data_IF_284860173553
#
_entry.id   IF_284860173553
#
_cell.length_a   1.000
_cell.length_b   1.000
_cell.length_c   1.000
_cell.angle_alpha   90.00
_cell.angle_beta   90.00
_cell.angle_gamma   90.00
#
_symmetry.space_group_name_H-M   'P 1'
#
loop_
_entity.id
_entity.type
_entity.pdbx_description
1 polymer ?
#
# COMPACT_ATOMS: atom_id res chain seq x y z
N UNK A 1 17.78 3.39 10.67
CA UNK A 1 17.03 3.09 9.82
C UNK A 1 16.25 2.36 10.10
N UNK A 2 15.62 1.16 11.02
CA UNK A 2 14.99 0.41 11.31
C UNK A 2 13.69 0.60 11.61
N UNK A 3 14.31 1.52 12.97
CA UNK A 3 12.80 2.30 13.49
C UNK A 3 11.95 3.42 12.67
N UNK A 4 12.45 3.52 11.76
CA UNK A 4 11.78 4.67 11.18
C UNK A 4 10.77 4.12 9.75
N UNK A 5 11.36 2.74 9.31
CA UNK A 5 10.85 1.74 8.55
C UNK A 5 10.02 1.16 9.54
N UNK A 6 9.99 0.24 10.70
CA UNK A 6 8.85 -0.27 11.96
C UNK A 6 7.77 0.66 12.06
N UNK A 7 8.03 2.29 11.85
CA UNK A 7 7.03 3.20 11.85
C UNK A 7 6.00 3.53 10.83
N UNK A 8 6.47 2.97 9.47
CA UNK A 8 5.55 2.73 8.36
C UNK A 8 5.80 3.64 7.41
N UNK A 9 7.42 4.20 7.87
CA UNK A 9 7.92 5.26 6.92
C UNK A 9 8.21 4.40 5.57
N UNK A 10 8.15 4.97 4.28
CA UNK A 10 8.23 4.80 3.01
C UNK A 10 10.20 4.28 2.82
N UNK A 11 10.64 3.13 2.31
CA UNK A 11 11.92 2.91 2.29
C UNK A 11 12.64 3.86 1.42
N UNK A 12 11.67 4.62 0.83
CA UNK A 12 12.48 5.63 -0.42
C UNK A 12 12.73 6.96 0.66
N UNK A 13 11.84 7.34 1.18
CA UNK A 13 12.05 8.42 2.05
C UNK A 13 13.42 8.26 3.50
N UNK A 14 13.16 6.85 3.83
CA UNK A 14 14.57 6.19 4.50
C UNK A 14 15.57 6.19 3.63
N UNK A 15 15.45 5.85 2.59
CA UNK A 15 16.80 6.55 1.10
C UNK A 15 17.25 7.69 1.17
N UNK A 16 16.35 8.34 0.91
CA UNK A 16 16.80 9.96 0.91
C UNK A 16 17.21 10.59 2.13
N UNK A 17 16.65 10.24 3.52
CA UNK A 17 16.93 10.93 4.55
C UNK A 17 18.37 10.07 5.20
N UNK A 18 18.90 9.28 4.67
CA UNK A 18 19.93 8.73 4.99
C UNK A 18 21.39 9.08 3.85
N UNK A 19 20.95 9.30 2.81
CA UNK A 19 21.58 9.88 1.80
C UNK A 19 22.32 8.76 1.04
N UNK A 20 21.34 7.83 1.05
CA UNK A 20 21.78 6.42 0.35
C UNK A 20 21.59 6.77 -1.07
N UNK A 21 22.58 6.26 -2.25
CA UNK A 21 22.36 6.35 -3.77
C UNK A 21 21.71 5.30 -4.42
N UNK A 22 21.52 4.60 -3.51
CA UNK A 22 20.38 3.37 -4.34
C UNK A 22 19.75 3.12 -2.93
N UNK A 23 18.35 2.41 -3.58
CA UNK A 23 17.59 1.74 -2.85
C UNK A 23 17.64 0.68 -1.88
N UNK A 24 19.19 -0.51 -2.75
CA UNK A 24 19.70 -1.36 -2.35
C UNK A 24 20.22 -1.86 -0.59
N UNK A 25 20.71 -0.42 -0.80
CA UNK A 25 21.40 0.17 0.51
C UNK A 25 20.30 -0.02 1.27
N UNK A 26 19.10 0.45 1.27
CA UNK A 26 17.81 0.43 2.10
C UNK A 26 17.04 -0.70 2.22
N UNK A 27 17.38 -2.01 1.29
CA UNK A 27 16.27 -2.90 0.81
C UNK A 27 16.83 -3.69 2.22
N UNK A 28 17.77 -3.60 2.82
CA UNK A 28 18.16 -4.16 4.51
C UNK A 28 17.15 -3.74 5.40
N UNK A 29 16.11 -3.23 5.39
CA UNK A 29 15.15 -2.52 6.28
C UNK A 29 14.13 -3.13 5.76
N UNK A 30 13.79 -3.76 4.08
CA UNK A 30 12.34 -3.48 4.12
C UNK A 30 11.48 -4.75 4.69
N UNK A 31 12.12 -5.60 5.30
CA UNK A 31 11.56 -6.76 6.25
C UNK A 31 10.94 -6.01 7.45
N UNK A 32 11.10 -5.49 7.85
CA UNK A 32 11.09 -4.77 9.36
C UNK A 32 9.48 -3.60 8.84
N UNK A 33 9.16 -3.55 7.32
CA UNK A 33 8.39 -2.66 7.18
C UNK A 33 6.66 -2.94 7.97
N UNK A 34 5.93 -2.67 9.08
CA UNK A 34 5.09 -2.81 9.06
C UNK A 34 4.03 -3.62 8.11
N UNK A 35 2.99 -4.24 8.37
CA UNK A 35 1.85 -4.17 7.34
C UNK A 35 1.30 -3.24 6.04
N UNK A 36 2.09 -2.44 5.41
CA UNK A 36 2.06 -1.47 4.82
C UNK A 36 1.13 -1.86 3.42
N UNK A 37 1.56 -3.09 3.19
CA UNK A 37 0.38 -3.88 2.07
C UNK A 37 -0.82 -3.69 2.39
N UNK A 38 -1.15 -4.43 3.59
CA UNK A 38 -2.34 -4.44 3.87
C UNK A 38 -3.12 -3.20 4.15
N UNK A 39 -2.63 -1.83 4.85
CA UNK A 39 -2.83 -1.02 4.69
C UNK A 39 -3.26 0.08 3.64
N UNK A 40 -2.16 -0.51 2.36
CA UNK A 40 -2.21 0.63 0.81
C UNK A 40 -3.72 -0.20 0.42
N UNK A 41 -3.76 -1.68 0.25
CA UNK A 41 -4.65 -2.30 0.19
C UNK A 41 -5.77 -1.57 0.82
N UNK A 42 -6.21 -1.80 2.10
CA UNK A 42 -7.15 -1.27 2.70
C UNK A 42 -7.79 0.36 2.32
N UNK A 43 -6.74 1.30 1.84
CA UNK A 43 -6.80 2.50 1.21
C UNK A 43 -7.25 2.63 -0.26
N UNK A 44 -6.94 1.98 -0.54
CA UNK A 44 -7.08 1.38 -2.17
C UNK A 44 -8.78 1.17 -2.39
N UNK A 45 -8.99 -0.07 -1.35
CA UNK A 45 -10.51 -0.53 -1.31
C UNK A 45 -11.40 0.81 -0.96
N UNK A 46 -10.94 1.48 -0.49
CA UNK A 46 -11.48 3.10 0.30
C UNK A 46 -11.97 3.59 -0.94
N UNK A 47 -10.83 3.80 -1.47
CA UNK A 47 -10.82 4.64 -2.68
C UNK A 47 -11.53 4.40 -3.85
N UNK A 48 -11.62 2.72 -4.25
CA UNK A 48 -12.62 1.89 -4.97
C UNK A 48 -13.83 2.23 -4.73
N UNK A 49 -15.07 3.52 -5.37
CA UNK A 49 -16.33 3.16 -4.98
C UNK A 49 -16.56 1.84 -5.52
N UNK A 50 -16.84 0.72 -4.85
CA UNK A 50 -17.59 -0.34 -5.66
C UNK A 50 -18.83 0.16 -6.96
N UNK A 51 -18.29 0.20 -7.53
CA UNK A 51 -19.12 -0.43 -8.97
C UNK A 51 -19.70 -0.87 -8.49
N UNK A 52 -20.94 -0.37 -8.07
CA UNK A 52 -22.01 -1.68 -7.22
C UNK A 52 -22.56 -2.40 -8.52
N UNK A 53 -22.58 -3.42 -8.34
CA UNK A 53 -23.06 -3.98 -10.03
C UNK A 53 -24.58 -4.00 -9.80
N UNK A 54 -24.77 -3.36 -10.80
CA UNK A 54 -26.15 -2.64 -11.39
C UNK A 54 -26.44 -4.21 -12.34
N UNK A 55 -26.82 -5.40 -11.09
CA UNK A 55 -27.58 -6.27 -11.44
C UNK A 55 -28.91 -6.08 -12.15
N UNK A 56 -28.21 -5.77 -13.78
CA UNK A 56 -29.67 -5.56 -14.58
C UNK A 56 -30.55 -7.01 -14.68
N UNK A 57 -31.05 -6.86 -13.29
CA UNK A 57 -32.41 -7.54 -12.83
C UNK A 57 -32.93 -7.10 -14.08
N UNK A 58 -33.32 -7.38 -15.22
CA UNK A 58 -34.60 -7.06 -16.06
C UNK A 58 -34.73 -8.55 -15.96
N UNK A 59 -35.45 -9.69 -14.83
CA UNK A 59 -36.67 -10.29 -15.28
C UNK A 59 -37.66 -9.82 -15.74
N UNK A 60 -38.17 -9.81 -16.74
CA UNK A 60 -39.10 -11.27 -16.70
C UNK A 60 -40.86 -11.12 -16.79
N UNK A 61 -41.40 -11.52 -17.86
CA UNK A 61 -42.64 -11.75 -17.62
C UNK A 61 -43.56 -10.95 -17.59
N UNK A 62 -44.41 -10.07 -19.10
CA UNK A 62 -45.64 -10.16 -19.94
C UNK A 62 -45.60 -9.91 -21.25
#
# INVERSE_FOLDING_TARGET
ASWLVQRGIDLYTVKELLGHSTISQTERYAHLAPDTFTRAVQVLEEEQPKSQGKILSMGGDE
#
